data_IF_353579015976
#
_entry.id   IF_353579015976
#
_cell.length_a   1.000
_cell.length_b   1.000
_cell.length_c   1.000
_cell.angle_alpha   90.00
_cell.angle_beta   90.00
_cell.angle_gamma   90.00
#
_symmetry.space_group_name_H-M   'P 1'
#
loop_
_entity.id
_entity.type
_entity.pdbx_description
1 polymer ?
#
# COMPACT_ATOMS: atom_id res chain seq x y z
N UNK A 1 9.17 3.40 -1.57
CA UNK A 1 9.52 4.45 -2.13
C UNK A 1 11.00 4.91 -2.54
N UNK A 2 11.35 5.04 -1.64
CA UNK A 2 13.09 5.30 -1.50
C UNK A 2 13.96 4.64 -1.84
N UNK A 3 13.92 3.22 -1.71
CA UNK A 3 15.00 2.51 -2.71
C UNK A 3 14.51 2.17 -4.23
N UNK A 4 13.47 2.59 -4.34
CA UNK A 4 12.92 2.57 -5.69
C UNK A 4 13.26 3.47 -6.50
N UNK A 5 13.33 4.71 -6.00
CA UNK A 5 13.83 6.24 -6.39
C UNK A 5 15.29 6.05 -6.55
N UNK A 6 15.91 5.81 -5.78
CA UNK A 6 17.52 5.08 -5.86
C UNK A 6 17.72 4.38 -6.91
N UNK A 7 16.97 3.20 -7.03
CA UNK A 7 17.01 2.60 -8.08
C UNK A 7 16.97 2.93 -9.84
N UNK A 8 15.68 3.90 -9.86
CA UNK A 8 15.88 4.75 -11.50
C UNK A 8 16.33 6.13 -11.64
N UNK A 9 16.74 6.59 -10.01
CA UNK A 9 17.55 7.73 -10.23
C UNK A 9 16.25 9.09 -10.24
N UNK A 10 15.00 8.39 -10.53
CA UNK A 10 13.75 9.10 -10.41
C UNK A 10 12.68 9.55 -9.21
N UNK A 11 13.00 10.69 -9.05
CA UNK A 11 12.12 11.19 -8.02
C UNK A 11 10.33 11.21 -8.06
N UNK A 12 9.88 11.56 -9.75
CA UNK A 12 8.35 10.99 -10.14
C UNK A 12 8.03 9.59 -10.06
N UNK A 13 6.40 9.38 -9.59
CA UNK A 13 6.40 7.97 -9.00
C UNK A 13 5.96 7.52 -10.51
N UNK A 14 5.30 8.57 -11.63
CA UNK A 14 5.52 7.85 -13.08
C UNK A 14 6.49 7.56 -13.64
N UNK A 15 7.72 8.48 -13.24
CA UNK A 15 9.00 7.93 -14.11
C UNK A 15 9.58 6.63 -13.31
N UNK A 16 9.55 6.20 -11.77
CA UNK A 16 9.78 5.45 -11.36
C UNK A 16 9.15 3.78 -12.05
N UNK A 17 8.13 4.39 -11.96
CA UNK A 17 7.11 2.74 -12.28
C UNK A 17 7.59 2.35 -14.06
N UNK A 18 7.38 3.51 -14.59
CA UNK A 18 8.06 3.66 -16.22
C UNK A 18 8.98 2.51 -16.55
N UNK A 19 10.29 2.98 -15.74
CA UNK A 19 11.26 2.89 -15.85
C UNK A 19 11.64 1.51 -15.20
N UNK A 20 10.84 1.08 -14.44
CA UNK A 20 11.14 -0.42 -13.68
C UNK A 20 10.64 -1.41 -14.67
N UNK A 21 9.53 -0.84 -15.76
CA UNK A 21 8.97 -1.48 -16.87
C UNK A 21 9.89 -1.98 -17.68
N UNK A 22 10.95 -0.84 -18.40
CA UNK A 22 11.86 -1.37 -19.48
C UNK A 22 13.18 -2.30 -18.49
N UNK A 23 13.51 -2.39 -17.68
CA UNK A 23 15.33 -2.31 -17.80
C UNK A 23 15.38 -3.97 -17.86
N UNK A 24 14.70 -4.43 -16.53
CA UNK A 24 15.09 -5.88 -16.84
C UNK A 24 14.31 -6.95 -15.84
N UNK A 25 14.00 -7.97 -15.77
CA UNK A 25 13.20 -8.83 -14.88
C UNK A 25 13.44 -8.94 -13.50
N UNK A 26 14.42 -8.53 -13.35
CA UNK A 26 14.82 -8.30 -11.74
C UNK A 26 13.67 -7.25 -11.17
N UNK A 27 14.05 -6.31 -11.79
CA UNK A 27 13.51 -4.60 -11.58
C UNK A 27 12.02 -4.90 -11.96
N UNK A 28 11.48 -5.44 -12.61
CA UNK A 28 10.18 -5.81 -12.70
C UNK A 28 9.63 -6.83 -11.53
N UNK A 29 10.82 -7.96 -11.20
CA UNK A 29 10.34 -8.27 -9.65
C UNK A 29 10.30 -7.83 -9.01
N UNK A 30 11.17 -6.90 -8.38
CA UNK A 30 11.18 -5.81 -7.34
C UNK A 30 10.27 -5.07 -7.14
N UNK A 31 9.85 -4.28 -8.49
CA UNK A 31 8.50 -3.96 -8.32
C UNK A 31 7.14 -4.39 -8.02
N UNK A 32 7.26 -5.65 -8.58
CA UNK A 32 5.73 -6.54 -7.87
C UNK A 32 6.00 -7.00 -6.73
N UNK A 33 7.17 -7.03 -5.77
CA UNK A 33 7.52 -7.09 -4.28
C UNK A 33 7.13 -5.95 -3.27
N UNK A 34 7.33 -4.43 -4.39
CA UNK A 34 7.24 -3.16 -3.73
C UNK A 34 5.45 -3.16 -3.70
N UNK A 35 5.05 -3.40 -4.79
CA UNK A 35 3.53 -3.69 -4.92
C UNK A 35 2.92 -3.99 -3.90
N UNK A 36 2.78 -5.21 -3.72
CA UNK A 36 2.76 -6.60 -2.79
C UNK A 36 2.74 -5.15 -1.44
N UNK A 37 4.25 -5.57 -0.42
CA UNK A 37 3.66 -4.09 0.15
C UNK A 37 2.68 -3.31 0.69
N UNK A 38 3.34 -2.74 -0.99
CA UNK A 38 2.25 -1.14 -0.65
C UNK A 38 1.16 -2.06 -0.16
N UNK A 39 0.36 -3.16 -0.47
CA UNK A 39 -1.15 -3.38 -0.61
C UNK A 39 -1.28 -3.71 0.86
N UNK A 40 -0.09 -4.63 1.61
CA UNK A 40 -0.33 -4.82 2.94
C UNK A 40 0.13 -3.26 3.86
N UNK A 41 1.04 -2.02 3.47
CA UNK A 41 0.98 -1.23 4.34
C UNK A 41 -0.40 -0.41 3.87
N UNK A 42 -1.27 -0.10 2.78
CA UNK A 42 -2.66 0.22 2.74
C UNK A 42 -3.53 -0.33 4.09
N UNK A 43 -3.41 -1.93 4.07
CA UNK A 43 -4.39 -2.07 5.00
C UNK A 43 -4.55 -2.12 6.47
N UNK A 44 -2.84 -1.96 6.92
CA UNK A 44 -2.62 -1.71 7.91
C UNK A 44 -3.10 -0.13 8.08
N UNK A 45 -2.69 0.77 7.55
CA UNK A 45 -2.80 2.37 7.68
C UNK A 45 -4.60 2.58 7.58
N UNK A 46 -5.17 1.78 6.69
CA UNK A 46 -6.67 1.99 6.76
C UNK A 46 -7.58 1.30 8.21
N UNK A 47 -6.56 0.55 9.01
CA UNK A 47 -7.36 -0.15 10.11
C UNK A 47 -7.96 -1.12 9.95
N UNK A 48 -7.49 -2.05 8.40
CA UNK A 48 -8.06 -2.66 7.67
C UNK A 48 -7.95 -4.50 8.35
N UNK A 49 -8.46 -5.58 8.45
CA UNK A 49 -8.40 -6.52 8.51
C UNK A 49 -6.71 -7.24 7.62
N UNK A 50 -6.19 -7.71 8.37
CA UNK A 50 -5.87 -9.11 9.86
C UNK A 50 -5.52 -8.13 11.17
N UNK A 51 -5.10 -7.02 10.46
CA UNK A 51 -4.45 -6.35 11.76
C UNK A 51 -5.40 -5.71 12.86
N UNK A 52 -5.77 -4.82 12.49
CA UNK A 52 -6.78 -4.27 13.42
C UNK A 52 -8.48 -4.63 12.90
N UNK A 53 -9.77 -4.06 13.74
CA UNK A 53 -10.56 -4.06 13.55
C UNK A 53 -11.51 -3.38 13.95
N UNK A 54 -12.08 -2.10 13.43
CA UNK A 54 -13.15 -1.10 13.55
C UNK A 54 -14.12 -1.17 14.42
N UNK A 55 -14.66 -2.84 14.32
CA UNK A 55 -15.68 -2.74 15.45
C UNK A 55 -15.62 -3.12 16.97
N UNK A 56 -14.11 -3.70 16.91
CA UNK A 56 -13.65 -4.28 18.37
C UNK A 56 -13.54 -3.17 19.26
N UNK A 57 -12.58 -1.88 18.62
CA UNK A 57 -12.32 -0.89 19.51
C UNK A 57 -13.33 -0.40 20.37
N UNK A 58 -14.55 -0.73 20.05
CA UNK A 58 -15.38 -0.20 21.43
C UNK A 58 -14.93 0.01 22.76
N UNK A 59 -14.39 -1.61 23.39
CA UNK A 59 -14.32 -1.95 24.05
C UNK A 59 -12.80 -1.62 24.96
N UNK A 60 -11.92 -1.29 24.51
CA UNK A 60 -10.66 -1.57 25.32
C UNK A 60 -9.80 0.02 25.04
N UNK A 61 -9.74 0.35 23.48
CA UNK A 61 -8.36 1.34 23.00
C UNK A 61 -9.50 2.28 22.58
N UNK A 62 -10.45 2.87 23.15
CA UNK A 62 -11.13 3.92 22.88
C UNK A 62 -10.76 5.48 22.66
N UNK A 63 -9.10 5.55 22.50
CA UNK A 63 -8.83 6.83 22.84
C UNK A 63 -8.55 7.44 20.92
N UNK A 64 -8.70 6.71 20.21
CA UNK A 64 -8.80 7.25 19.10
C UNK A 64 -9.79 7.27 18.16
N UNK A 65 -10.96 6.54 18.53
CA UNK A 65 -12.33 7.04 18.20
C UNK A 65 -13.13 7.78 19.29
N UNK A 66 -12.74 8.33 20.14
CA UNK A 66 -13.25 8.91 21.20
C UNK A 66 -13.00 10.27 20.66
N UNK A 67 -12.08 11.01 20.10
CA UNK A 67 -11.40 11.95 19.61
C UNK A 67 -12.82 11.89 18.13
N UNK A 68 -12.88 11.10 17.74
CA UNK A 68 -13.75 10.93 16.79
C UNK A 68 -15.45 11.53 17.10
N UNK A 69 -15.33 11.02 17.89
CA UNK A 69 -17.19 10.47 18.43
C UNK A 69 -17.28 12.46 18.78
N UNK A 70 -16.33 13.16 19.09
CA UNK A 70 -16.41 14.25 19.77
C UNK A 70 -16.77 15.31 18.17
N UNK A 71 -16.40 15.00 17.71
CA UNK A 71 -16.60 15.66 16.15
C UNK A 71 -18.11 15.26 15.47
N UNK A 72 -19.14 16.23 15.45
CA UNK A 72 -20.04 15.96 14.64
C UNK A 72 -20.24 16.74 13.36
N UNK A 73 -21.54 15.96 12.57
CA UNK A 73 -21.80 16.82 11.25
C UNK A 73 -20.43 17.07 10.02
N UNK A 74 -19.97 17.79 9.65
CA UNK A 74 -18.92 18.64 8.87
C UNK A 74 -17.25 17.87 9.07
N UNK A 75 -17.11 18.09 10.24
CA UNK A 75 -15.84 17.26 11.05
C UNK A 75 -15.49 15.89 10.88
N UNK A 76 -16.83 15.49 11.22
CA UNK A 76 -16.89 13.84 11.08
C UNK A 76 -16.98 13.17 9.58
N UNK A 77 -17.71 14.08 8.61
CA UNK A 77 -17.62 13.70 7.19
C UNK A 77 -16.72 14.14 6.73
N UNK A 78 -16.31 14.71 7.01
CA UNK A 78 -14.16 15.41 6.30
C UNK A 78 -13.38 14.43 7.06
N UNK A 79 -13.30 13.75 8.13
CA UNK A 79 -12.55 12.76 8.79
C UNK A 79 -12.83 11.42 7.99
N UNK A 80 -13.87 10.92 7.78
CA UNK A 80 -14.24 9.35 7.08
C UNK A 80 -13.73 9.34 5.13
N UNK A 81 -14.16 10.86 5.23
CA UNK A 81 -13.96 11.19 3.28
C UNK A 81 -12.45 11.16 3.83
N UNK A 82 -11.63 12.07 4.48
CA UNK A 82 -9.74 11.41 4.41
C UNK A 82 -9.40 10.15 4.23
N UNK A 83 -10.18 9.16 4.92
CA UNK A 83 -9.69 7.84 5.39
C UNK A 83 -9.77 7.12 3.79
N UNK A 84 -10.75 7.44 3.56
CA UNK A 84 -11.49 6.86 1.78
C UNK A 84 -10.39 7.41 0.58
N UNK A 85 -10.17 8.67 0.84
CA UNK A 85 -9.04 8.93 -0.27
C UNK A 85 -7.80 8.66 0.12
N UNK A 86 -7.50 8.63 1.13
CA UNK A 86 -5.92 8.06 1.84
C UNK A 86 -5.82 6.67 0.99
N UNK A 87 -7.10 5.45 0.97
CA UNK A 87 -6.96 4.76 0.33
C UNK A 87 -6.95 4.32 -0.84
N UNK A 88 -7.73 5.28 -1.43
CA UNK A 88 -7.68 5.33 -2.96
C UNK A 88 -6.44 5.77 -3.40
N UNK A 89 -5.38 6.94 -2.77
CA UNK A 89 -4.18 6.88 -2.93
C UNK A 89 -3.21 5.81 -2.87
N UNK A 90 -3.49 4.95 -2.08
CA UNK A 90 -2.51 3.94 -2.18
C UNK A 90 -2.87 3.08 -3.16
N UNK A 91 -4.43 2.18 -4.26
CA UNK A 91 -4.87 2.27 -4.78
C UNK A 91 -3.97 2.65 -5.85
N UNK A 92 -3.55 4.81 -6.40
CA UNK A 92 -3.66 4.60 -7.60
C UNK A 92 -1.96 4.24 -7.39
N UNK A 93 -1.23 4.45 -6.72
CA UNK A 93 0.45 3.87 -6.62
C UNK A 93 0.11 2.72 -6.87
N UNK A 94 -0.24 1.71 -6.37
CA UNK A 94 -0.39 0.18 -7.64
C UNK A 94 -0.67 0.82 -8.79
N UNK A 95 -2.01 1.22 -8.77
CA UNK A 95 -2.30 1.14 -10.30
C UNK A 95 -1.16 1.68 -11.00
N UNK A 96 -0.35 2.25 -10.96
CA UNK A 96 0.83 2.62 -11.34
C UNK A 96 1.93 2.06 -11.58
N UNK A 97 1.86 0.91 -11.39
CA UNK A 97 3.14 -0.08 -11.89
C UNK A 97 2.33 -1.17 -12.68
N UNK A 98 0.63 -1.01 -12.91
CA UNK A 98 0.19 -1.83 -13.92
C UNK A 98 0.11 -1.56 -15.24
N UNK A 99 -0.24 -0.13 -14.92
CA UNK A 99 -0.35 1.09 -15.90
C UNK A 99 1.15 0.83 -17.00
N UNK A 100 2.23 1.26 -16.39
CA UNK A 100 3.24 1.74 -17.09
C UNK A 100 3.89 2.70 -17.80
N UNK A 101 4.18 2.06 -18.81
CA UNK A 101 4.07 2.89 -20.27
C UNK A 101 2.78 2.65 -21.16
N UNK A 102 2.18 2.74 -20.74
CA UNK A 102 1.13 2.02 -21.71
C UNK A 102 0.17 3.95 -22.39
N UNK A 103 -0.46 3.77 -23.58
CA UNK A 103 -0.72 4.89 -24.35
C UNK A 103 -2.11 5.84 -23.21
N UNK A 104 -2.47 6.58 -23.45
CA UNK A 104 -3.20 7.19 -22.33
C UNK A 104 -4.23 6.79 -22.54
N UNK A 105 -4.89 6.37 -23.52
CA UNK A 105 -6.33 5.90 -24.33
C UNK A 105 -6.40 4.70 -23.35
N UNK A 106 -5.25 3.47 -22.93
CA UNK A 106 -5.87 2.29 -22.28
C UNK A 106 -5.26 2.43 -21.21
N UNK A 107 -4.75 3.31 -20.35
CA UNK A 107 -4.12 3.74 -19.21
C UNK A 107 -5.09 4.14 -18.15
N UNK A 108 -6.21 5.15 -18.74
CA UNK A 108 -7.49 5.53 -18.15
C UNK A 108 -8.49 4.32 -17.73
N UNK A 109 -8.77 3.44 -18.32
CA UNK A 109 -9.71 2.54 -18.25
C UNK A 109 -9.07 1.08 -17.41
N UNK A 110 -8.16 1.68 -17.37
CA UNK A 110 -7.02 0.26 -16.76
C UNK A 110 -6.73 1.03 -15.56
N UNK A 111 -6.92 1.80 -15.38
CA UNK A 111 -6.68 2.81 -14.12
C UNK A 111 -8.27 1.94 -13.13
N UNK A 112 -8.68 2.66 -13.72
CA UNK A 112 -10.24 1.92 -13.03
C UNK A 112 -10.46 0.59 -12.62
N UNK A 113 -9.96 -0.02 -13.56
CA UNK A 113 -10.29 -1.69 -13.47
C UNK A 113 -9.31 -2.04 -12.65
N UNK A 114 -7.87 -1.78 -12.11
CA UNK A 114 -6.87 -2.10 -10.84
C UNK A 114 -7.91 -1.30 -9.89
N UNK A 115 -8.40 -0.15 -9.62
CA UNK A 115 -8.61 0.71 -8.64
C UNK A 115 -9.72 -0.47 -7.98
N UNK A 116 -11.06 -0.79 -8.62
CA UNK A 116 -11.80 -1.65 -8.47
C UNK A 116 -11.26 -2.87 -7.92
N UNK A 117 -10.54 -3.50 -8.40
CA UNK A 117 -9.99 -4.93 -8.25
C UNK A 117 -8.81 -4.96 -6.95
N UNK A 118 -8.35 -3.70 -6.94
CA UNK A 118 -7.52 -3.41 -5.18
C UNK A 118 -8.51 -3.15 -4.23
N UNK A 119 -9.94 -2.74 -4.33
CA UNK A 119 -10.84 -2.62 -3.66
C UNK A 119 -11.51 -4.01 -3.48
N UNK A 120 -11.97 -4.93 -4.45
CA UNK A 120 -12.51 -6.23 -3.90
C UNK A 120 -11.15 -7.53 -3.63
N UNK A 121 -9.96 -7.28 -4.03
CA UNK A 121 -8.90 -7.64 -3.41
C UNK A 121 -8.90 -7.69 -1.88
N UNK A 122 -9.18 -6.51 -1.47
CA UNK A 122 -8.64 -6.42 -0.18
C UNK A 122 -10.56 -6.93 0.83
N UNK A 123 -11.17 -6.15 0.38
CA UNK A 123 -12.87 -6.70 0.45
C UNK A 123 -12.74 -8.54 0.46
N UNK A 124 -12.05 -9.55 -0.22
CA UNK A 124 -11.65 -10.79 -0.24
C UNK A 124 -10.92 -10.93 0.95
N UNK A 125 -9.54 -10.45 0.98
CA UNK A 125 -8.50 -10.67 2.17
C UNK A 125 -9.38 -10.36 3.69
N UNK A 126 -9.99 -9.20 3.83
CA UNK A 126 -11.31 -9.61 4.96
C UNK A 126 -12.19 -10.45 5.08
N UNK A 127 -12.63 -10.81 4.33
CA UNK A 127 -13.77 -11.89 3.97
C UNK A 127 -12.91 -13.40 4.66
N UNK A 128 -11.90 -13.48 4.01
CA UNK A 128 -10.82 -14.87 4.52
C UNK A 128 -10.65 -14.82 5.65
N UNK A 129 -9.47 -13.65 6.10
CA UNK A 129 -8.43 -13.41 7.47
C UNK A 129 -9.59 -13.18 8.43
N UNK A 130 -9.05 -14.59 9.43
CA UNK A 130 -9.42 -13.79 11.03
C UNK A 130 -8.56 -13.09 11.28
N UNK A 131 -9.09 -11.71 12.39
CA UNK A 131 -8.61 -10.94 12.77
C UNK A 131 -6.97 -11.35 13.85
N UNK A 132 -5.93 -10.97 13.43
CA UNK A 132 -5.17 -11.43 14.36
C UNK A 132 -5.24 -10.45 16.15
N UNK A 133 -4.63 -11.82 16.99
CA UNK A 133 -4.66 -11.42 18.25
C UNK A 133 -3.30 -10.34 18.27
N UNK A 134 -3.73 -9.30 19.65
CA UNK A 134 -2.62 -8.33 19.55
C UNK A 134 -1.56 -8.78 19.58
N UNK A 135 -1.17 -10.05 20.14
CA UNK A 135 0.46 -10.41 20.38
C UNK A 135 1.01 -10.54 18.93
N UNK A 136 0.56 -10.88 17.90
CA UNK A 136 1.01 -11.23 16.68
C UNK A 136 1.09 -9.92 15.64
N UNK A 137 1.04 -8.70 16.23
CA UNK A 137 0.58 -7.42 15.34
C UNK A 137 2.20 -7.28 15.61
N UNK A 138 2.76 -7.39 16.24
CA UNK A 138 4.29 -6.77 16.20
C UNK A 138 5.02 -7.48 15.22
N UNK A 139 4.64 -8.99 15.19
CA UNK A 139 5.39 -10.23 14.28
C UNK A 139 5.10 -9.82 12.73
N UNK A 140 3.48 -9.50 12.53
CA UNK A 140 3.06 -8.75 10.96
C UNK A 140 3.96 -7.63 10.71
N UNK A 141 4.17 -6.99 11.33
CA UNK A 141 5.02 -5.57 11.04
C UNK A 141 6.54 -5.63 10.80
N UNK A 142 7.28 -6.65 11.96
CA UNK A 142 8.10 -7.48 11.87
C UNK A 142 8.69 -8.34 10.20
N UNK A 143 7.67 -8.79 9.96
CA UNK A 143 7.72 -9.50 8.65
C UNK A 143 7.90 -8.21 7.57
N UNK A 144 7.04 -7.92 7.35
CA UNK A 144 6.80 -6.39 6.63
C UNK A 144 7.60 -5.62 6.72
N UNK A 145 8.18 -5.25 7.69
CA UNK A 145 9.96 -4.47 7.75
C UNK A 145 10.84 -4.88 7.28
N UNK A 146 11.06 -6.84 6.97
CA UNK A 146 12.01 -7.63 7.06
C UNK A 146 11.88 -7.36 4.94
N UNK A 147 10.48 -8.04 4.94
CA UNK A 147 10.54 -7.70 3.22
C UNK A 147 11.09 -6.06 2.67
N UNK A 148 10.57 -5.24 3.61
CA UNK A 148 11.17 -4.21 2.93
C UNK A 148 12.72 -3.82 3.15
N UNK A 149 13.08 -4.57 4.12
CA UNK A 149 14.44 -4.30 4.36
C UNK A 149 15.43 -5.02 2.64
N UNK A 150 14.49 -5.98 2.49
CA UNK A 150 15.26 -7.35 1.49
C UNK A 150 14.82 -6.83 0.38
N UNK A 151 14.12 -5.85 0.12
CA UNK A 151 13.97 -5.39 -1.16
C UNK A 151 15.04 -3.55 -1.22
N UNK A 152 15.17 -3.19 -0.09
CA UNK A 152 16.56 -2.06 0.06
C UNK A 152 18.01 -2.57 -0.59
N UNK A 153 17.90 -3.96 0.15
CA UNK A 153 19.08 -4.64 0.20
C UNK A 153 19.43 -5.17 -1.35
N UNK A 154 18.37 -6.00 -1.91
CA UNK A 154 18.38 -5.82 -3.33
C UNK A 154 18.73 -5.31 -4.53
N UNK A 155 17.99 -3.50 -4.43
CA UNK A 155 18.17 -2.56 -4.82
C UNK A 155 19.55 -2.09 -4.92
N UNK A 156 20.14 -2.42 -3.41
CA UNK A 156 21.52 -1.89 -3.42
C UNK A 156 22.35 -2.70 -4.15
N UNK A 157 22.42 -4.32 -4.19
CA UNK A 157 23.36 -5.16 -4.75
C UNK A 157 23.17 -5.34 -6.33
N UNK A 158 21.44 -4.94 -6.66
CA UNK A 158 21.58 -4.54 -8.38
C UNK A 158 22.82 -3.32 -8.71
N UNK A 159 22.40 -2.14 -8.10
CA UNK A 159 23.26 -0.94 -8.38
C UNK A 159 24.78 -1.37 -8.39
N UNK A 160 25.66 -2.64 -7.84
CA UNK A 160 26.79 -2.57 -7.81
C UNK A 160 27.10 -1.51 -6.64
N UNK A 161 26.68 -1.15 -5.46
CA UNK A 161 27.35 -0.35 -4.82
C UNK A 161 27.98 -1.04 -3.62
N UNK A 162 27.63 -2.48 -3.21
CA UNK A 162 28.46 -3.16 -2.27
C UNK A 162 29.71 -4.22 -2.58
N UNK A 163 30.20 -4.04 -4.04
CA UNK A 163 31.05 -4.17 -4.66
C UNK A 163 32.26 -3.61 -4.75
#
# INVERSE_FOLDING_TARGET
>A
LGSLALFTGHTSFISIFTTLHYESNISYMLGALATFVFVLIAMIENSRMPVDDPKTHLELTMVHEVMILDNSGFDLGTILYTTNLKFAMYGAIISNFFIGALPLEISIPLFFVVQIGFGVAVGIIESFMARFRMAHNPQFILILTSVSMLIFFGVLMVLGRFV
#
